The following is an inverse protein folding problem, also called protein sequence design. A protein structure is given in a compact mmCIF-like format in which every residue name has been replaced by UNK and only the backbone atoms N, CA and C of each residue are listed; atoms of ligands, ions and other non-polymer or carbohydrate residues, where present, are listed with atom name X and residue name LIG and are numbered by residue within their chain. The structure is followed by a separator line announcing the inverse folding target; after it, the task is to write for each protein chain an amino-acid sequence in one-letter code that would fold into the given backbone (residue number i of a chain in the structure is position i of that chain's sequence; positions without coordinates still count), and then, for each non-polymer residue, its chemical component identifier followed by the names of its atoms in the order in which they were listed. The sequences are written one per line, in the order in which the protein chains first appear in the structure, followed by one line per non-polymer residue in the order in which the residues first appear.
data_IF_346551085803
#
_entry.id   IF_346551085803
#
_cell.length_a   1.000
_cell.length_b   1.000
_cell.length_c   1.000
_cell.angle_alpha   90.00
_cell.angle_beta   90.00
_cell.angle_gamma   90.00
#
_symmetry.space_group_name_H-M   'P 1'
#
loop_
_entity.id
_entity.type
_entity.pdbx_description
1 polymer ?
#
# COMPACT_ATOMS: atom_id res chain seq x y z
N UNK A 1 20.19 11.07 -6.13
CA UNK A 1 19.59 11.42 -7.73
C UNK A 1 18.46 11.66 -8.16
N UNK A 2 18.35 10.28 -8.64
CA UNK A 2 16.97 10.05 -9.05
C UNK A 2 15.49 10.51 -8.47
N UNK A 3 15.59 9.66 -7.18
CA UNK A 3 14.37 10.39 -6.49
C UNK A 3 14.38 11.85 -6.12
N UNK A 4 14.94 13.08 -6.42
CA UNK A 4 14.68 14.24 -6.47
C UNK A 4 14.20 14.24 -8.16
N UNK A 5 15.23 14.16 -9.17
CA UNK A 5 14.66 14.26 -10.50
C UNK A 5 13.00 14.07 -10.75
N UNK A 6 12.54 12.75 -9.96
CA UNK A 6 11.27 11.69 -9.85
C UNK A 6 10.29 13.13 -9.39
N UNK A 7 10.75 13.57 -8.09
CA UNK A 7 9.97 14.66 -6.82
C UNK A 7 9.97 15.99 -7.50
N UNK A 8 11.14 15.99 -8.33
CA UNK A 8 10.93 17.87 -8.22
C UNK A 8 10.06 18.86 -9.53
N UNK A 9 9.06 17.67 -10.07
CA UNK A 9 8.95 18.44 -11.46
C UNK A 9 9.16 18.89 -12.18
N UNK A 10 10.89 19.16 -11.86
CA UNK A 10 11.99 20.03 -12.86
C UNK A 10 11.76 19.72 -14.35
N UNK A 11 11.38 18.06 -14.30
CA UNK A 11 11.41 17.03 -15.92
C UNK A 11 10.06 17.10 -15.87
N UNK A 12 9.59 17.29 -17.16
CA UNK A 12 7.97 17.15 -17.60
C UNK A 12 8.50 15.23 -18.43
N UNK A 13 7.98 14.89 -16.98
CA UNK A 13 8.78 13.29 -18.63
C UNK A 13 7.57 12.75 -19.82
N UNK A 14 6.88 13.36 -19.90
CA UNK A 14 6.14 13.68 -21.28
C UNK A 14 7.06 14.48 -22.60
N UNK A 15 7.55 14.73 -22.41
CA UNK A 15 8.46 15.49 -23.26
C UNK A 15 9.10 14.55 -23.83
N UNK A 16 9.97 13.75 -22.96
CA UNK A 16 11.09 12.65 -23.85
C UNK A 16 10.43 11.65 -24.60
N UNK A 17 8.92 11.30 -24.43
CA UNK A 17 7.97 10.87 -25.61
C UNK A 17 7.92 11.51 -26.70
N UNK A 18 7.72 12.98 -26.27
CA UNK A 18 7.61 13.53 -28.21
C UNK A 18 8.93 13.95 -28.45
N UNK A 19 10.03 13.54 -27.84
CA UNK A 19 11.49 13.94 -28.65
C UNK A 19 11.58 12.37 -28.95
N UNK A 20 11.02 11.38 -28.73
CA UNK A 20 11.60 10.21 -28.85
C UNK A 20 12.92 9.74 -28.31
N UNK A 21 13.26 9.84 -27.15
CA UNK A 21 14.24 9.99 -26.15
C UNK A 21 13.78 8.58 -25.29
N UNK A 22 14.72 7.84 -25.50
CA UNK A 22 14.97 6.79 -24.82
C UNK A 22 15.41 6.48 -23.61
N UNK A 23 16.05 7.87 -22.81
CA UNK A 23 16.73 8.06 -21.46
C UNK A 23 15.95 7.94 -20.04
N UNK A 24 14.26 8.19 -20.46
CA UNK A 24 13.84 8.00 -19.86
C UNK A 24 13.10 6.78 -18.97
N UNK A 25 13.14 5.92 -20.53
CA UNK A 25 12.47 4.34 -20.00
C UNK A 25 13.91 3.62 -19.26
N UNK A 26 14.88 3.54 -20.25
CA UNK A 26 16.16 3.30 -19.80
C UNK A 26 16.23 3.32 -18.28
N UNK A 27 16.39 4.82 -18.06
CA UNK A 27 16.41 4.86 -16.43
C UNK A 27 15.41 4.44 -15.56
N UNK A 28 13.79 4.04 -15.61
CA UNK A 28 13.22 2.92 -14.63
C UNK A 28 13.49 1.71 -14.91
N UNK A 29 13.64 1.41 -16.66
CA UNK A 29 14.21 -0.47 -16.48
C UNK A 29 15.17 -0.56 -15.59
N UNK A 30 16.53 0.31 -15.70
CA UNK A 30 17.77 0.11 -14.73
C UNK A 30 17.06 0.27 -13.53
N UNK A 31 16.64 0.92 -13.21
CA UNK A 31 15.53 0.89 -11.63
C UNK A 31 14.94 -0.87 -11.34
N UNK A 32 14.13 -0.64 -12.35
CA UNK A 32 13.68 -2.06 -11.73
C UNK A 32 14.58 -3.13 -11.99
N UNK A 33 15.64 -3.31 -12.44
CA UNK A 33 16.25 -4.56 -12.73
C UNK A 33 17.28 -4.50 -11.27
N UNK A 34 17.65 -3.15 -11.08
CA UNK A 34 17.89 -2.82 -9.83
C UNK A 34 17.47 -3.39 -8.30
N UNK A 35 15.90 -2.95 -8.37
CA UNK A 35 15.31 -3.38 -7.21
C UNK A 35 14.67 -5.29 -6.88
N UNK A 36 14.80 -5.78 -8.68
CA UNK A 36 14.86 -7.22 -8.66
C UNK A 36 16.18 -7.39 -7.97
N UNK A 37 17.03 -7.30 -8.69
CA UNK A 37 18.62 -7.99 -8.00
C UNK A 37 18.65 -7.89 -6.27
N UNK A 38 18.01 -6.93 -5.32
CA UNK A 38 18.21 -7.07 -4.25
C UNK A 38 17.20 -8.38 -3.38
N UNK A 39 18.11 -9.14 -2.23
CA UNK A 39 17.35 -9.86 -1.78
C UNK A 39 16.53 -9.67 -0.54
N UNK A 40 15.45 -10.04 -0.33
CA UNK A 40 14.52 -9.65 0.57
C UNK A 40 14.84 -10.16 1.91
N UNK A 41 15.79 -10.25 2.13
CA UNK A 41 16.71 -10.80 3.40
C UNK A 41 17.73 -9.38 4.00
N UNK A 42 17.97 -8.68 2.77
CA UNK A 42 18.78 -7.64 2.73
C UNK A 42 18.26 -6.44 2.98
N UNK A 43 17.21 -7.00 2.50
CA UNK A 43 16.39 -5.10 2.97
C UNK A 43 15.57 -5.48 4.39
N UNK A 44 15.96 -6.64 4.76
CA UNK A 44 15.64 -7.18 6.23
C UNK A 44 16.91 -6.38 7.24
N UNK A 45 17.81 -7.21 6.94
CA UNK A 45 19.35 -6.70 7.66
C UNK A 45 19.56 -5.48 7.30
N UNK A 46 19.46 -4.63 6.40
CA UNK A 46 20.50 -3.66 6.15
C UNK A 46 19.24 -2.32 5.92
N UNK A 47 19.39 -1.72 6.92
CA UNK A 47 18.33 -0.50 6.98
C UNK A 47 18.79 0.71 6.82
N UNK A 48 19.97 0.83 5.94
CA UNK A 48 20.21 1.95 5.24
C UNK A 48 20.13 1.48 3.72
N UNK A 49 20.04 0.29 3.11
CA UNK A 49 19.69 0.03 1.88
C UNK A 49 18.19 0.04 2.12
N UNK A 50 17.54 -0.17 3.03
CA UNK A 50 15.87 -0.48 2.53
C UNK A 50 15.49 0.73 2.48
N UNK A 51 15.96 1.92 3.21
CA UNK A 51 15.18 3.13 3.31
C UNK A 51 15.68 3.79 2.12
N UNK A 52 16.79 3.57 1.39
CA UNK A 52 17.37 4.31 0.42
C UNK A 52 16.27 3.39 -0.88
N UNK A 53 16.03 2.15 -0.84
CA UNK A 53 14.91 1.57 -1.92
C UNK A 53 13.62 1.78 -1.51
N UNK A 54 13.06 2.12 -0.22
CA UNK A 54 11.63 2.37 0.04
C UNK A 54 11.29 4.17 0.34
N UNK A 55 12.46 4.88 0.18
CA UNK A 55 12.29 6.51 -0.26
C UNK A 55 12.53 6.44 -1.62
N UNK A 56 12.95 5.41 -2.56
CA UNK A 56 12.34 5.51 -4.58
C UNK A 56 11.70 5.35 -4.43
N UNK A 57 11.04 4.03 -3.78
CA UNK A 57 9.21 3.06 -4.11
C UNK A 57 8.67 4.27 -3.87
N UNK A 58 8.23 5.00 -3.13
CA UNK A 58 7.01 5.84 -2.77
C UNK A 58 7.03 7.00 -2.89
N UNK A 59 7.88 7.52 -4.10
CA UNK A 59 8.10 8.79 -4.66
C UNK A 59 7.23 8.17 -6.19
N UNK A 60 8.19 6.71 -6.44
CA UNK A 60 7.62 5.95 -7.72
C UNK A 60 5.90 5.92 -7.82
N UNK A 61 5.53 5.02 -6.53
CA UNK A 61 4.15 4.80 -6.70
C UNK A 61 2.93 5.62 -6.29
N UNK A 62 3.41 7.57 -5.91
CA UNK A 62 3.05 8.20 -5.73
C UNK A 62 2.74 8.91 -7.43
N UNK A 63 4.22 9.25 -8.10
CA UNK A 63 3.56 9.78 -9.31
C UNK A 63 3.97 8.65 -10.79
N UNK A 64 4.82 8.21 -10.61
CA UNK A 64 5.67 7.84 -12.12
C UNK A 64 4.54 5.96 -12.33
N UNK A 65 3.96 5.38 -11.04
CA UNK A 65 3.37 4.18 -11.34
C UNK A 65 2.01 4.46 -12.38
N UNK A 66 1.56 5.83 -12.34
CA UNK A 66 0.29 6.22 -13.02
C UNK A 66 0.60 6.45 -14.38
N UNK A 67 1.68 7.20 -14.47
CA UNK A 67 2.29 7.34 -15.69
C UNK A 67 2.50 6.50 -16.75
N UNK A 68 3.26 5.84 -16.37
CA UNK A 68 3.69 4.45 -17.12
C UNK A 68 2.04 3.57 -17.99
N UNK A 69 3.01 3.35 -19.65
CA UNK A 69 2.07 2.02 -20.03
C UNK A 69 1.16 0.89 -19.32
N UNK A 70 2.67 0.27 -18.97
CA UNK A 70 3.07 -1.05 -18.00
C UNK A 70 4.49 -0.78 -17.10
N UNK A 71 4.23 -2.11 -16.46
CA UNK A 71 5.21 -2.60 -15.45
C UNK A 71 5.00 -3.89 -15.58
N UNK A 72 5.64 -4.85 -15.73
CA UNK A 72 6.37 -6.17 -15.60
C UNK A 72 6.29 -6.73 -14.03
N UNK A 73 5.42 -7.69 -14.60
CA UNK A 73 4.30 -8.36 -13.34
C UNK A 73 5.45 -8.62 -11.97
N UNK A 74 6.66 -9.17 -12.46
CA UNK A 74 7.89 -9.62 -11.47
C UNK A 74 8.27 -8.41 -10.71
N UNK A 75 8.69 -7.44 -11.32
CA UNK A 75 8.83 -6.31 -10.50
C UNK A 75 7.42 -5.70 -9.43
N UNK A 76 6.52 -5.90 -10.12
CA UNK A 76 5.04 -5.20 -9.04
C UNK A 76 4.93 -6.93 -8.14
N UNK A 77 5.40 -7.80 -8.37
CA UNK A 77 4.99 -8.68 -7.42
C UNK A 77 6.18 -8.55 -6.40
N UNK A 78 7.53 -8.17 -6.40
CA UNK A 78 8.53 -8.06 -5.81
C UNK A 78 8.16 -6.74 -5.28
N UNK A 79 7.54 -5.59 -5.45
CA UNK A 79 7.32 -4.31 -4.66
C UNK A 79 6.20 -4.10 -3.74
N UNK A 80 4.78 -5.81 -4.04
CA UNK A 80 4.55 -5.68 -3.30
C UNK A 80 5.32 -6.79 -1.91
N UNK A 81 5.94 -7.94 -2.16
CA UNK A 81 6.51 -8.75 -1.10
C UNK A 81 7.68 -7.92 -0.27
N UNK A 82 8.22 -7.34 -1.02
CA UNK A 82 9.06 -6.22 -0.66
C UNK A 82 8.02 -5.10 0.67
N UNK A 83 7.21 -4.73 0.49
CA UNK A 83 6.18 -3.79 0.56
C UNK A 83 5.76 -4.69 2.17
N UNK A 84 5.41 -5.97 2.03
CA UNK A 84 4.50 -6.65 3.40
C UNK A 84 5.36 -7.38 3.85
N UNK A 85 6.44 -7.37 3.59
CA UNK A 85 7.39 -8.27 4.23
C UNK A 85 8.66 -7.08 5.02
N UNK A 86 8.94 -5.87 4.76
CA UNK A 86 9.32 -4.78 5.65
C UNK A 86 8.33 -3.84 6.34
N UNK A 87 6.65 -3.97 6.50
CA UNK A 87 6.05 -3.22 6.98
C UNK A 87 6.18 -3.26 8.68
N UNK A 88 6.98 -4.73 8.69
CA UNK A 88 7.09 -4.71 10.33
C UNK A 88 8.59 -4.36 10.36
N UNK A 89 9.07 -3.85 9.65
CA UNK A 89 9.97 -3.20 10.33
C UNK A 89 10.57 -2.54 11.53
N UNK A 90 11.59 -2.49 12.47
CA UNK A 90 11.59 -1.86 13.51
C UNK A 90 12.08 -0.28 13.30
N UNK A 91 12.27 0.07 12.36
CA UNK A 91 12.72 1.38 11.53
C UNK A 91 11.21 2.23 11.24
N UNK A 92 10.98 3.01 11.81
CA UNK A 92 9.55 3.93 11.59
C UNK A 92 9.49 4.55 10.21
N UNK A 93 10.51 5.22 10.34
CA UNK A 93 10.84 5.86 8.73
C UNK A 93 10.45 5.28 7.53
N UNK A 94 11.03 3.63 7.36
CA UNK A 94 10.57 2.92 6.56
C UNK A 94 9.30 2.29 6.49
N UNK A 95 8.38 2.20 7.41
CA UNK A 95 7.46 1.21 7.70
C UNK A 95 6.39 2.29 7.56
N UNK A 96 6.85 3.60 7.25
CA UNK A 96 5.66 4.79 6.74
C UNK A 96 5.78 5.03 5.66
N UNK A 97 7.23 4.67 4.69
CA UNK A 97 7.21 4.86 3.19
C UNK A 97 6.38 3.95 2.67
N UNK A 98 6.53 2.68 3.48
CA UNK A 98 5.65 1.37 3.21
C UNK A 98 4.19 1.79 2.87
N UNK A 99 3.78 1.81 4.10
CA UNK A 99 2.61 2.45 3.96
C UNK A 99 2.17 3.17 3.34
N UNK A 100 3.01 4.70 3.33
CA UNK A 100 2.12 5.69 2.44
C UNK A 100 2.27 4.96 0.41
N UNK A 101 3.74 4.33 0.28
CA UNK A 101 3.19 3.42 -1.08
C UNK A 101 2.05 2.99 -1.52
N UNK A 102 1.85 1.96 -0.01
CA UNK A 102 0.23 1.39 -0.34
C UNK A 102 -0.70 1.86 -0.58
N UNK A 103 -1.10 3.08 0.44
CA UNK A 103 -2.31 4.36 0.40
C UNK A 103 -1.81 4.69 -1.15
N UNK A 104 -1.11 4.95 -1.75
CA UNK A 104 -1.09 5.77 -2.90
C UNK A 104 -1.36 4.57 -3.77
N UNK A 105 -0.88 3.58 -3.94
CA UNK A 105 -1.24 2.46 -5.27
C UNK A 105 -2.53 2.17 -4.96
N UNK A 106 -3.31 1.46 -3.96
CA UNK A 106 -4.67 1.21 -3.61
C UNK A 106 -5.85 2.05 -3.86
N UNK A 107 -5.10 3.57 -3.56
CA UNK A 107 -5.88 4.52 -3.61
C UNK A 107 -6.15 4.85 -5.24
N UNK A 108 -5.29 4.57 -5.93
CA UNK A 108 -5.39 4.94 -7.23
C UNK A 108 -5.89 3.84 -7.71
N UNK A 109 -5.78 2.70 -7.36
CA UNK A 109 -6.70 1.15 -8.07
C UNK A 109 -8.70 1.92 -7.55
N UNK A 110 -8.83 2.20 -6.36
CA UNK A 110 -10.13 2.56 -6.31
C UNK A 110 -10.93 3.44 -7.44
N UNK A 111 -9.65 4.49 -7.29
CA UNK A 111 -9.62 5.50 -8.04
C UNK A 111 -10.93 4.87 -9.75
N UNK A 112 -9.53 4.41 -9.80
CA UNK A 112 -9.73 3.17 -11.39
C UNK A 112 -11.47 2.44 -11.55
N UNK A 113 -11.38 1.78 -10.52
CA UNK A 113 -12.52 0.76 -10.29
C UNK A 113 -13.69 2.13 -10.40
N UNK A 114 -13.80 2.91 -9.52
CA UNK A 114 -14.79 4.20 -10.06
C UNK A 114 -15.27 4.63 -11.15
N UNK A 115 -14.35 4.80 -11.76
CA UNK A 115 -14.37 5.54 -12.74
C UNK A 115 -14.56 4.55 -14.02
N UNK A 116 -14.81 3.01 -13.77
CA UNK A 116 -14.82 2.26 -14.31
C UNK A 116 -13.75 2.37 -15.68
N UNK A 117 -12.67 2.49 -15.53
CA UNK A 117 -11.17 2.62 -16.61
C UNK A 117 -10.73 1.39 -16.32
N UNK A 118 -10.21 0.98 -17.25
CA UNK A 118 -9.19 -0.04 -17.27
C UNK A 118 -7.57 0.43 -17.37
N UNK A 119 -7.04 -0.39 -16.56
CA UNK A 119 -5.56 0.44 -16.11
C UNK A 119 -4.83 -0.56 -15.90
N UNK A 120 -3.31 -1.03 -16.36
CA UNK A 120 -2.67 -1.89 -16.38
C UNK A 120 -2.66 -2.27 -14.78
N UNK A 121 -2.37 -1.58 -14.17
CA UNK A 121 -2.39 -1.76 -12.20
C UNK A 121 -3.28 -2.35 -11.66
N UNK A 122 -4.12 -1.90 -12.22
CA UNK A 122 -5.86 -2.97 -11.79
C UNK A 122 -5.80 -4.66 -12.19
N UNK A 123 -5.36 -4.98 -13.19
CA UNK A 123 -5.08 -6.53 -13.49
C UNK A 123 -3.54 -6.38 -12.89
N UNK A 124 -2.94 -6.03 -12.61
CA UNK A 124 -1.94 -6.36 -12.00
C UNK A 124 -2.23 -7.00 -10.21
N UNK A 125 -3.21 -6.01 -9.75
CA UNK A 125 -2.97 -6.39 -8.24
C UNK A 125 -4.81 -7.32 -8.35
N UNK A 126 -5.07 -7.86 -9.78
CA UNK A 126 -6.09 -8.99 -9.65
C UNK A 126 -4.93 -10.26 -9.79
N UNK A 127 -4.24 -10.38 -10.84
CA UNK A 127 -3.39 -11.32 -10.59
C UNK A 127 -2.42 -11.56 -9.48
N UNK A 128 -2.26 -10.20 -8.41
CA UNK A 128 -1.26 -10.59 -7.36
C UNK A 128 -1.89 -10.47 -6.19
N UNK A 129 -3.25 -10.83 -5.84
CA UNK A 129 -4.44 -10.94 -5.36
C UNK A 129 -4.34 -11.29 -3.92
N UNK A 130 -3.50 -12.28 -3.84
CA UNK A 130 -2.80 -13.17 -2.92
C UNK A 130 -1.74 -12.49 -1.83
N UNK A 131 -0.95 -11.51 -2.23
CA UNK A 131 -0.09 -10.60 -1.87
C UNK A 131 -0.72 -9.18 -1.28
N UNK A 132 -1.67 -9.11 -1.81
CA UNK A 132 -2.63 -8.14 -1.00
C UNK A 132 -3.23 -8.10 0.02
N UNK A 133 -3.95 -9.42 -0.40
CA UNK A 133 -4.34 -9.99 1.20
C UNK A 133 -3.52 -10.17 1.84
N UNK A 134 -2.27 -10.83 2.09
CA UNK A 134 -1.01 -10.90 2.70
C UNK A 134 -0.80 -9.46 3.36
N UNK A 135 -0.83 -8.52 2.78
CA UNK A 135 -0.66 -6.80 3.46
C UNK A 135 -1.51 -6.81 4.04
N UNK A 136 -2.52 -6.94 3.62
CA UNK A 136 -4.12 -6.97 4.46
C UNK A 136 -4.12 -7.34 5.74
N UNK A 137 -3.55 -8.68 5.74
CA UNK A 137 -4.02 -9.29 6.74
C UNK A 137 -2.69 -8.90 8.40
N UNK A 138 -1.88 -8.33 7.28
CA UNK A 138 -0.41 -7.91 8.26
C UNK A 138 -0.42 -6.57 9.23
N UNK A 139 -0.79 -5.35 7.95
CA UNK A 139 -1.99 -3.84 8.32
C UNK A 139 -2.81 -3.96 9.50
N UNK A 140 -3.70 -5.64 9.67
CA UNK A 140 -5.03 -5.44 10.32
C UNK A 140 -4.01 -5.70 11.70
N UNK A 141 -3.30 -6.89 12.04
CA UNK A 141 -2.48 -7.33 13.04
C UNK A 141 -1.87 -6.26 13.45
N UNK A 142 -0.91 -5.80 12.58
CA UNK A 142 0.08 -4.12 13.52
C UNK A 142 -1.35 -3.13 14.04
N UNK A 143 -2.25 -2.85 13.05
CA UNK A 143 -3.11 -2.21 13.67
C UNK A 143 -4.24 -2.87 14.64
N UNK A 144 -4.63 -3.90 15.02
CA UNK A 144 -5.56 -4.56 15.96
C UNK A 144 -4.92 -4.64 17.19
N UNK A 145 -3.63 -5.43 16.91
CA UNK A 145 -2.68 -5.96 18.30
C UNK A 145 -1.28 -5.45 18.78
N UNK A 146 -1.03 -4.47 17.95
CA UNK A 146 0.30 -3.83 18.14
C UNK A 146 0.32 -2.03 18.13
N UNK A 147 1.32 -1.61 18.98
CA UNK A 147 1.38 0.05 19.48
C UNK A 147 2.82 -0.13 18.47
N UNK A 148 2.39 0.48 17.33
CA UNK A 148 3.15 1.22 16.61
C UNK A 148 3.36 2.69 15.96
N UNK A 149 4.67 3.52 16.50
CA UNK A 149 4.35 4.54 16.57
C UNK A 149 3.82 5.29 14.92
N UNK A 150 3.91 4.98 13.77
CA UNK A 150 3.08 4.95 12.95
C UNK A 150 1.73 4.70 12.36
N UNK A 151 1.25 4.75 13.49
CA UNK A 151 -0.70 3.59 13.38
C UNK A 151 -1.39 4.72 12.52
N UNK A 152 -1.02 6.16 12.67
CA UNK A 152 -1.99 6.94 11.83
C UNK A 152 -1.72 6.73 10.42
N UNK A 153 -0.40 7.12 9.94
CA UNK A 153 -0.35 6.92 8.68
C UNK A 153 -0.39 5.21 8.03
N UNK A 154 -0.32 4.05 8.72
CA UNK A 154 -0.98 2.73 8.74
C UNK A 154 -2.29 2.63 8.35
N UNK A 155 -2.89 3.44 9.28
CA UNK A 155 -4.48 2.90 8.89
C UNK A 155 -4.87 3.99 7.89
N UNK A 156 -4.58 5.02 7.53
CA UNK A 156 -4.32 5.75 6.22
C UNK A 156 -4.70 5.10 4.99
N UNK A 157 -3.63 4.06 5.09
CA UNK A 157 -3.24 2.72 3.88
C UNK A 157 -3.66 2.01 3.64
N UNK A 158 -4.45 1.09 5.59
CA UNK A 158 -5.11 0.24 5.56
C UNK A 158 -6.53 0.78 4.61
N UNK A 159 -6.86 1.96 4.77
CA UNK A 159 -8.35 2.29 4.28
C UNK A 159 -8.96 1.65 2.77
N UNK A 160 -7.83 2.58 1.89
CA UNK A 160 -7.85 1.91 0.25
C UNK A 160 -7.78 0.01 0.09
N UNK A 161 -7.11 -0.10 0.75
CA UNK A 161 -6.24 -1.48 0.70
C UNK A 161 -8.19 -2.64 1.25
N UNK A 162 -8.74 -2.39 2.27
CA UNK A 162 -9.99 -3.10 2.67
C UNK A 162 -10.74 -2.60 1.60
N UNK A 163 -10.82 -1.26 1.17
CA UNK A 163 -12.19 -1.32 -0.21
C UNK A 163 -11.72 -2.30 -1.12
N UNK A 164 -10.24 -1.85 -1.73
CA UNK A 164 -9.65 -3.43 -3.03
C UNK A 164 -10.18 -4.62 -2.60
N UNK A 165 -9.98 -5.21 -1.25
CA UNK A 165 -10.16 -6.35 -1.02
C UNK A 165 -11.47 -6.76 0.30
N UNK A 166 -12.15 -6.29 0.13
CA UNK A 166 -13.66 -5.61 0.87
C UNK A 166 -13.97 -7.08 1.47
N UNK A 167 -14.55 -8.57 0.25
CA UNK A 167 -15.19 -9.50 0.70
C UNK A 167 -14.02 -10.07 1.75
N UNK A 168 -12.53 -10.04 1.31
CA UNK A 168 -11.69 -11.06 1.70
C UNK A 168 -11.67 -9.81 3.70
N UNK A 169 -11.42 -7.97 3.41
CA UNK A 169 -11.87 -8.53 4.73
C UNK A 169 -12.80 -8.41 5.68
N UNK A 170 -13.66 -8.62 5.13
CA UNK A 170 -15.12 -9.19 5.70
C UNK A 170 -15.24 -11.16 6.21
N UNK A 171 -14.15 -11.61 5.39
CA UNK A 171 -14.32 -12.93 5.79
C UNK A 171 -13.07 -12.80 7.11
N UNK A 172 -12.18 -12.12 6.96
CA UNK A 172 -11.04 -12.05 8.02
C UNK A 172 -11.70 -11.53 9.60
N UNK A 173 -12.70 -10.72 9.57
CA UNK A 173 -13.63 -9.74 10.55
C UNK A 173 -14.37 -11.35 10.85
N UNK A 174 -15.11 -12.00 9.86
CA UNK A 174 -15.87 -12.82 10.64
C UNK A 174 -14.92 -14.35 11.16
N UNK A 175 -13.74 -14.52 10.92
CA UNK A 175 -12.77 -15.38 11.44
C UNK A 175 -12.10 -14.95 12.89
N UNK A 176 -11.83 -13.84 13.39
CA UNK A 176 -11.83 -13.04 14.30
C UNK A 176 -12.69 -12.86 15.35
N UNK A 177 -13.94 -13.27 15.08
CA UNK A 177 -15.15 -13.06 15.95
C UNK A 177 -15.53 -14.60 16.67
N UNK A 178 -15.39 -15.46 15.44
CA UNK A 178 -15.58 -16.84 15.85
C UNK A 178 -14.28 -17.31 16.80
N UNK A 179 -13.09 -17.30 16.41
CA UNK A 179 -12.66 -16.99 17.67
C UNK A 179 -12.46 -16.73 18.85
N UNK A 180 -12.85 -15.90 18.94
CA UNK A 180 -13.10 -15.26 20.07
C UNK A 180 -13.92 -16.32 21.43
N UNK A 181 -14.04 -16.01 22.79
CA UNK A 181 -14.53 -16.69 23.90
C UNK A 181 -16.09 -16.05 23.59
N UNK A 182 -16.92 -16.59 24.22
CA UNK A 182 -18.58 -16.30 23.23
C UNK A 182 -18.78 -15.40 24.28
N UNK A 183 -18.46 -14.82 25.04
CA UNK A 183 -18.30 -13.61 26.27
C UNK A 183 -18.14 -11.99 25.46
N UNK A 184 -16.79 -12.35 24.99
CA UNK A 184 -16.70 -11.28 24.48
C UNK A 184 -16.72 -10.76 22.61
N UNK A 185 -17.79 -11.96 22.40
CA UNK A 185 -18.33 -12.11 21.18
C UNK A 185 -19.08 -11.08 20.58
N UNK A 186 -19.80 -10.94 21.55
CA UNK A 186 -20.98 -9.63 21.49
C UNK A 186 -20.53 -8.51 21.11
N UNK A 187 -19.15 -8.29 22.28
CA UNK A 187 -18.62 -6.72 22.20
C UNK A 187 -17.50 -6.67 21.00
N UNK A 188 -16.77 -7.27 20.89
CA UNK A 188 -15.91 -7.61 19.46
C UNK A 188 -16.88 -7.44 17.95
N UNK A 189 -18.36 -7.81 18.07
CA UNK A 189 -19.22 -7.60 17.05
C UNK A 189 -19.37 -6.50 17.01
N UNK A 190 -20.10 -5.64 18.21
CA UNK A 190 -20.37 -4.33 18.12
C UNK A 190 -19.05 -3.41 17.77
N UNK A 191 -18.08 -3.61 18.30
CA UNK A 191 -16.73 -2.74 17.94
C UNK A 191 -16.37 -3.10 16.28
N UNK A 192 -16.46 -4.12 15.71
CA UNK A 192 -16.02 -4.55 14.50
C UNK A 192 -17.35 -3.37 13.22
N UNK A 193 -18.58 -3.49 13.88
CA UNK A 193 -19.49 -2.89 13.46
C UNK A 193 -19.33 -1.41 12.89
N UNK A 194 -19.08 -0.64 14.52
CA UNK A 194 -18.50 0.28 14.42
C UNK A 194 -17.21 0.77 13.43
N UNK A 195 -16.31 -0.46 13.15
CA UNK A 195 -15.48 0.26 12.58
C UNK A 195 -15.16 0.50 11.16
N UNK A 196 -16.79 0.16 10.36
CA UNK A 196 -17.28 0.14 8.66
C UNK A 196 -18.28 1.14 8.78
N UNK A 197 -18.77 1.79 10.73
CA UNK A 197 -20.29 2.32 10.68
C UNK A 197 -19.80 3.82 9.97
N UNK A 198 -20.68 4.41 8.92
CA UNK A 198 -21.19 5.29 7.90
C UNK A 198 -19.65 5.76 7.50
N UNK A 199 -18.91 4.63 6.51
CA UNK A 199 -18.22 4.71 5.69
C UNK A 199 -18.53 4.27 4.47
N UNK A 200 -18.96 5.45 3.89
CA UNK A 200 -18.89 5.32 2.06
C UNK A 200 -17.45 4.54 1.32
N UNK A 201 -17.67 3.58 0.58
CA UNK A 201 -17.14 3.05 -1.06
C UNK A 201 -16.60 4.44 -1.79
N UNK A 202 -15.69 4.95 -1.13
CA UNK A 202 -15.36 6.06 -1.94
C UNK A 202 -13.57 6.85 -0.82
N UNK A 203 -12.85 7.51 -1.79
CA UNK A 203 -11.59 8.54 -1.01
C UNK A 203 -11.62 9.34 -0.47
N UNK A 204 -12.94 10.07 -0.13
CA UNK A 204 -13.16 11.45 0.31
C UNK A 204 -12.06 11.14 1.33
N UNK A 205 -11.24 12.54 1.85
CA UNK A 205 -10.63 12.26 2.96
C UNK A 205 -11.09 12.53 4.44
N UNK A 206 -12.90 12.94 4.31
CA UNK A 206 -13.42 12.97 5.56
C UNK A 206 -13.78 10.91 5.87
N UNK A 207 -14.11 10.06 5.22
CA UNK A 207 -14.03 8.91 5.02
C UNK A 207 -12.10 8.19 5.92
N UNK A 208 -11.66 8.52 5.09
CA UNK A 208 -10.18 8.37 5.40
C UNK A 208 -9.62 8.62 6.93
N UNK A 209 -10.62 9.80 6.93
CA UNK A 209 -9.98 10.58 8.84
C UNK A 209 -11.16 9.64 9.59
N UNK A 210 -12.52 9.61 9.53
CA UNK A 210 -12.98 9.10 10.08
C UNK A 210 -12.97 7.45 10.45
N UNK A 211 -12.25 6.56 9.23
CA UNK A 211 -11.77 5.14 9.37
C UNK A 211 -10.75 5.29 10.11
N UNK A 212 -9.67 6.49 10.34
CA UNK A 212 -8.71 6.52 10.95
C UNK A 212 -9.03 6.58 12.37
N UNK A 213 -10.47 7.21 12.71
CA UNK A 213 -10.44 7.85 14.23
C UNK A 213 -10.53 6.03 14.65
N UNK A 214 -11.87 5.77 13.82
CA UNK A 214 -12.58 4.23 14.23
C UNK A 214 -11.41 3.02 14.92
N UNK A 215 -10.71 3.15 13.83
CA UNK A 215 -9.34 1.96 13.86
C UNK A 215 -8.58 2.69 15.52
N UNK A 216 -8.41 3.48 15.84
CA UNK A 216 -7.83 4.39 17.05
C UNK A 216 -8.91 3.64 18.36
N UNK A 217 -10.10 4.25 18.04
CA UNK A 217 -11.46 3.81 19.09
C UNK A 217 -11.47 1.99 18.81
N UNK A 218 -11.38 1.74 17.91
CA UNK A 218 -11.40 0.31 18.15
C UNK A 218 -10.51 -0.37 19.02
N UNK A 219 -9.10 0.01 19.73
CA UNK A 219 -8.11 0.12 20.38
C UNK A 219 -8.30 -0.01 21.43
N UNK A 220 -9.03 1.31 21.92
CA UNK A 220 -9.10 1.61 23.41
C UNK A 220 -10.45 0.49 24.03
#
# INVERSE_FOLDING_TARGET
MLRWSLVGKYVNFGVFSLYQDPAYDNVINMYFRLLISIPLSDLKTLPKLANSVFLLFQVFSSEQMQALPNIDEQVFSYMLKSSGECLTSSDQVIATQIAMSIESIFSFIVKQRLLKKQHYLVDQVENNINLVNEILVKLMELLFFMDHPSQWTMSRAFFPLVLVSKDFFDYCLRILLQNQLPENQEILASLLKNLMDGIEFNLLSKNRDRFTQQIVQFRR
#
